data_IF_044919562687
#
_entry.id   IF_044919562687
#
_cell.length_a   1.000
_cell.length_b   1.000
_cell.length_c   1.000
_cell.angle_alpha   90.00
_cell.angle_beta   90.00
_cell.angle_gamma   90.00
#
_symmetry.space_group_name_H-M   'P 1'
#
loop_
_entity.id
_entity.type
_entity.pdbx_description
1 polymer ?
#
# COMPACT_ATOMS: atom_id res chain seq x y z
N UNK A 1 -11.06 5.84 7.80
CA UNK A 1 -10.50 4.84 6.54
C UNK A 1 -11.75 5.55 5.78
N UNK A 2 -10.85 5.58 4.45
CA UNK A 2 -11.33 6.72 3.34
C UNK A 2 -11.27 5.97 1.70
N UNK A 3 -12.29 6.11 0.80
CA UNK A 3 -12.30 5.85 -0.47
C UNK A 3 -11.24 6.73 -1.37
N UNK A 4 -10.78 6.30 -2.37
CA UNK A 4 -9.95 7.28 -2.91
C UNK A 4 -10.17 8.28 -3.73
N UNK A 5 -11.58 8.96 -3.49
CA UNK A 5 -12.30 10.03 -3.93
C UNK A 5 -12.16 10.87 -2.51
N UNK A 6 -12.23 10.28 -1.74
CA UNK A 6 -12.59 10.86 -0.32
C UNK A 6 -11.06 11.55 0.23
N UNK A 7 -9.92 10.26 -0.21
CA UNK A 7 -8.35 10.53 0.37
C UNK A 7 -7.64 12.04 -0.28
N UNK A 8 -8.36 11.74 -1.89
CA UNK A 8 -7.89 12.77 -2.67
C UNK A 8 -8.55 14.15 -2.24
N UNK A 9 -9.90 14.21 -2.19
CA UNK A 9 -10.27 15.46 -1.44
C UNK A 9 -9.65 16.01 0.28
N UNK A 10 -9.42 14.71 0.54
CA UNK A 10 -9.22 15.50 2.07
C UNK A 10 -7.00 15.85 1.84
N UNK A 11 -6.90 15.01 0.77
CA UNK A 11 -5.35 15.60 0.58
C UNK A 11 -5.41 17.22 0.04
N UNK A 12 -6.16 17.62 -0.83
CA UNK A 12 -6.50 18.93 -1.78
C UNK A 12 -6.75 19.92 -0.08
N UNK A 13 -8.05 19.40 0.75
CA UNK A 13 -7.89 20.36 1.79
C UNK A 13 -7.17 20.61 2.46
N UNK A 14 -6.08 20.05 2.98
CA UNK A 14 -4.75 19.43 3.77
C UNK A 14 -3.52 19.00 3.16
N UNK A 15 -3.34 20.16 2.52
CA UNK A 15 -1.77 19.87 1.94
C UNK A 15 -0.54 19.13 2.81
N UNK A 16 -0.64 18.92 4.27
CA UNK A 16 0.61 18.84 4.75
C UNK A 16 0.04 17.10 4.95
N UNK A 17 -0.78 16.76 4.61
CA UNK A 17 -1.27 15.06 4.87
C UNK A 17 -0.86 14.71 3.70
N UNK A 18 -0.49 13.50 4.12
CA UNK A 18 -0.66 12.20 2.65
C UNK A 18 -1.61 11.31 3.36
N UNK A 19 -2.01 10.32 2.46
CA UNK A 19 -3.04 9.10 3.01
C UNK A 19 -2.57 7.79 2.14
N UNK A 20 -2.42 6.85 2.36
CA UNK A 20 -2.22 5.73 2.09
C UNK A 20 -2.86 4.37 2.22
N UNK A 21 -2.96 3.90 1.24
CA UNK A 21 -3.83 2.64 0.56
C UNK A 21 -3.20 1.60 0.34
N UNK A 22 -3.49 0.22 1.10
CA UNK A 22 -2.98 -1.41 0.08
C UNK A 22 -4.04 -1.67 -0.27
N UNK A 23 -3.15 -2.69 -1.42
CA UNK A 23 -3.75 -3.61 -1.89
C UNK A 23 -3.16 -4.88 -2.08
N UNK A 24 -3.58 -5.91 -1.78
CA UNK A 24 -2.78 -7.51 -2.07
C UNK A 24 -3.43 -7.95 -3.21
N UNK A 25 -2.89 -8.50 -4.65
CA UNK A 25 -3.10 -9.46 -5.56
C UNK A 25 -2.79 -10.79 -5.31
N UNK A 26 -3.02 -11.81 -4.66
CA UNK A 26 -2.97 -13.06 -4.51
C UNK A 26 -2.57 -13.77 -5.25
N UNK A 27 -2.90 -13.97 -6.53
CA UNK A 27 -2.90 -14.66 -7.57
C UNK A 27 -1.44 -14.77 -7.97
N UNK A 28 -0.48 -13.74 -7.58
CA UNK A 28 0.87 -13.26 -8.22
C UNK A 28 1.46 -12.85 -6.75
N UNK A 29 0.80 -13.16 -5.61
CA UNK A 29 1.49 -12.71 -4.35
C UNK A 29 1.94 -11.62 -4.48
N UNK A 30 1.27 -10.66 -5.16
CA UNK A 30 1.93 -9.05 -5.07
C UNK A 30 1.22 -8.39 -3.51
N UNK A 31 1.88 -7.25 -3.32
CA UNK A 31 1.18 -6.15 -2.43
C UNK A 31 2.19 -5.29 -2.90
N UNK A 32 1.12 -4.29 -2.76
CA UNK A 32 1.70 -2.51 -2.75
C UNK A 32 0.45 -2.01 -2.31
N UNK A 33 1.12 -0.46 -2.67
CA UNK A 33 0.67 0.49 -1.50
C UNK A 33 0.87 2.23 -2.53
N UNK A 34 -0.21 2.87 -2.34
CA UNK A 34 -0.34 4.09 -3.20
C UNK A 34 -0.33 4.85 -2.12
N UNK A 35 0.30 6.19 -2.06
CA UNK A 35 0.32 7.08 -1.17
C UNK A 35 -0.01 8.46 -2.15
N UNK A 36 -1.50 8.77 -1.46
CA UNK A 36 -1.85 10.27 -1.81
C UNK A 36 -1.49 11.39 -1.16
N UNK A 37 -0.66 12.35 -2.00
CA UNK A 37 -0.17 13.35 -1.57
C UNK A 37 -0.42 15.06 -1.96
N UNK A 38 0.26 16.17 -1.87
CA UNK A 38 0.16 17.22 -2.70
C UNK A 38 1.01 17.59 -3.04
N UNK A 39 1.80 18.15 -4.52
CA UNK A 39 3.04 18.24 -5.38
C UNK A 39 3.18 19.70 -4.93
N UNK A 40 3.58 20.52 -3.69
CA UNK A 40 3.95 21.76 -3.66
C UNK A 40 3.16 22.88 -3.87
N UNK A 41 3.53 23.61 -2.70
CA UNK A 41 2.05 25.05 -2.09
C UNK A 41 2.31 25.73 -3.73
N UNK A 42 2.24 26.19 -4.21
CA UNK A 42 2.50 26.89 -5.35
C UNK A 42 1.66 26.90 -6.78
N UNK A 43 1.24 25.86 -6.90
CA UNK A 43 0.12 25.56 -8.10
C UNK A 43 -1.29 24.81 -7.59
N UNK A 44 -2.40 25.82 -7.46
CA UNK A 44 -3.45 25.32 -6.94
C UNK A 44 -4.16 24.57 -7.23
N UNK A 45 -4.48 24.43 -8.65
CA UNK A 45 -5.78 23.25 -9.40
C UNK A 45 -5.07 22.42 -9.96
N UNK A 46 -3.44 21.34 -9.53
CA UNK A 46 -3.28 20.03 -10.05
C UNK A 46 -2.41 19.24 -9.88
N UNK A 47 -2.68 19.31 -8.04
CA UNK A 47 -1.62 19.43 -7.27
C UNK A 47 -1.63 18.40 -6.64
N UNK A 48 -2.09 16.77 -7.40
CA UNK A 48 -2.45 15.58 -6.38
C UNK A 48 -1.14 14.83 -6.55
N UNK A 49 -0.49 13.99 -6.32
CA UNK A 49 0.80 13.05 -6.97
C UNK A 49 0.25 11.74 -6.25
N UNK A 50 0.38 10.50 -6.76
CA UNK A 50 -0.11 9.16 -6.21
C UNK A 50 1.23 8.73 -6.17
N UNK A 51 1.58 8.32 -5.48
CA UNK A 51 3.11 7.42 -5.14
C UNK A 51 2.26 5.68 -5.11
N UNK A 52 3.29 5.03 -6.15
CA UNK A 52 2.74 3.72 -5.17
C UNK A 52 4.17 2.78 -5.85
N UNK A 53 4.37 2.44 -4.75
CA UNK A 53 5.51 0.98 -4.48
C UNK A 53 4.75 -0.26 -4.30
N UNK A 54 5.41 -1.18 -4.75
CA UNK A 54 5.00 -2.69 -4.34
C UNK A 54 5.90 -3.70 -4.93
N UNK A 55 5.82 -5.28 -4.54
CA UNK A 55 6.19 -6.51 -5.41
C UNK A 55 5.69 -7.76 -4.90
N UNK A 56 6.17 -8.57 -5.49
CA UNK A 56 5.73 -9.99 -5.17
C UNK A 56 6.52 -10.10 -3.82
N UNK A 57 5.90 -11.04 -2.87
CA UNK A 57 6.34 -11.28 -1.59
C UNK A 57 7.52 -11.87 -1.59
N UNK A 58 8.64 -11.85 -0.49
CA UNK A 58 10.10 -12.57 -0.81
C UNK A 58 10.83 -12.01 -2.03
N UNK A 59 10.61 -11.58 -3.01
CA UNK A 59 11.20 -11.16 -3.71
C UNK A 59 11.76 -9.84 -3.79
N UNK A 60 13.21 -9.14 -4.80
CA UNK A 60 13.47 -7.80 -4.57
C UNK A 60 13.08 -7.31 -6.17
N UNK A 61 12.10 -8.24 -6.30
CA UNK A 61 11.21 -7.72 -7.60
C UNK A 61 10.68 -6.47 -6.86
N UNK A 62 10.47 -5.26 -7.27
CA UNK A 62 8.97 -4.53 -7.18
C UNK A 62 8.72 -3.55 -8.15
N UNK A 63 7.80 -2.46 -8.01
CA UNK A 63 7.23 -1.53 -8.56
C UNK A 63 7.63 0.11 -7.94
N UNK A 64 8.25 1.05 -9.22
CA UNK A 64 8.01 2.50 -7.80
C UNK A 64 7.64 3.71 -8.87
N UNK A 65 6.64 4.06 -8.89
CA UNK A 65 5.84 4.90 -10.30
C UNK A 65 5.14 6.05 -9.19
N UNK A 66 4.79 6.80 -10.08
CA UNK A 66 4.02 8.14 -9.96
C UNK A 66 2.66 8.40 -10.86
N UNK A 67 1.66 8.34 -10.34
CA UNK A 67 0.68 8.56 -11.38
C UNK A 67 -0.07 9.72 -11.04
N UNK A 68 -0.78 10.84 -12.38
CA UNK A 68 -1.66 11.34 -12.11
C UNK A 68 -3.35 10.93 -11.63
N UNK A 69 -4.02 12.01 -11.24
CA UNK A 69 -5.24 11.10 -10.91
C UNK A 69 -5.85 10.36 -12.18
N UNK A 70 -5.69 11.23 -13.17
CA UNK A 70 -6.31 10.24 -15.05
C UNK A 70 -5.79 9.06 -15.40
N UNK A 71 -4.12 8.92 -15.27
CA UNK A 71 -3.51 7.53 -14.98
C UNK A 71 -3.90 6.84 -13.98
N UNK A 72 -4.31 7.03 -12.78
CA UNK A 72 -4.13 5.50 -11.93
C UNK A 72 -4.96 4.75 -11.93
N UNK A 73 -4.14 3.51 -11.30
CA UNK A 73 -4.88 1.98 -12.28
C UNK A 73 -5.87 2.01 -11.16
N UNK A 74 -6.90 1.14 -11.51
CA UNK A 74 -8.17 0.77 -11.15
C UNK A 74 -7.80 0.20 -9.29
N UNK A 75 -6.57 -0.24 -9.23
CA UNK A 75 -6.31 -0.68 -7.86
C UNK A 75 -6.24 0.04 -6.94
N UNK A 76 -5.69 1.30 -7.20
CA UNK A 76 -5.92 2.38 -6.42
C UNK A 76 -6.93 2.90 -6.00
N UNK A 77 -8.05 2.96 -6.96
CA UNK A 77 -9.14 3.45 -6.56
C UNK A 77 -9.76 2.28 -5.57
N UNK A 78 -9.95 1.06 -5.91
CA UNK A 78 -10.36 0.00 -4.89
C UNK A 78 -9.78 0.01 -3.51
N UNK A 79 -8.42 0.83 -3.31
CA UNK A 79 -7.70 0.59 -2.35
C UNK A 79 -8.43 1.32 -1.10
N UNK A 80 -8.85 1.25 0.29
CA UNK A 80 -8.64 1.95 1.35
C UNK A 80 -7.72 2.68 2.01
N UNK A 81 -8.07 4.07 2.25
CA UNK A 81 -7.30 4.92 2.61
C UNK A 81 -7.02 5.26 3.87
N UNK A 82 -5.82 5.37 4.59
CA UNK A 82 -5.96 6.07 6.11
C UNK A 82 -4.49 7.15 6.06
N UNK A 83 -4.59 8.18 6.99
CA UNK A 83 -3.26 8.99 7.06
C UNK A 83 -1.94 8.22 7.46
N UNK A 84 -1.27 8.61 6.65
CA UNK A 84 -0.39 7.89 6.15
C UNK A 84 0.76 7.96 7.57
N UNK A 85 0.70 9.30 8.27
CA UNK A 85 1.07 9.44 9.36
C UNK A 85 0.84 8.07 11.05
N UNK A 86 -0.39 7.22 10.50
CA UNK A 86 -0.59 6.54 11.11
C UNK A 86 -0.10 4.85 11.09
N UNK A 87 0.62 4.78 10.02
CA UNK A 87 1.01 3.75 9.52
C UNK A 87 2.90 3.76 9.90
N UNK A 88 3.37 2.08 10.19
CA UNK A 88 4.78 2.41 10.20
C UNK A 88 5.03 3.16 8.69
N UNK A 89 6.78 3.53 8.77
CA UNK A 89 7.02 4.04 7.00
C UNK A 89 7.42 2.68 6.52
N UNK A 90 8.05 2.85 5.50
CA UNK A 90 7.62 1.38 4.46
C UNK A 90 7.96 1.35 3.12
N UNK A 91 8.53 2.73 3.01
CA UNK A 91 9.61 2.98 1.70
C UNK A 91 10.51 2.43 1.85
N UNK A 92 11.28 1.94 0.81
CA UNK A 92 12.35 1.21 0.33
C UNK A 92 12.43 -0.57 1.25
N UNK A 93 11.50 -0.75 1.59
CA UNK A 93 10.97 -2.48 2.52
C UNK A 93 10.46 -3.32 0.94
N UNK A 94 10.62 -4.73 1.10
CA UNK A 94 9.88 -5.34 0.39
C UNK A 94 8.47 -5.81 1.03
N UNK A 95 7.64 -6.44 -0.07
CA UNK A 95 6.62 -6.86 0.48
C UNK A 95 6.07 -7.36 1.89
N UNK A 96 7.11 -8.46 1.55
CA UNK A 96 6.57 -9.31 2.91
C UNK A 96 7.43 -8.46 4.21
N UNK A 97 8.31 -7.11 4.40
CA UNK A 97 8.51 -6.87 5.37
C UNK A 97 7.49 -5.96 5.51
N UNK A 98 6.83 -5.15 4.35
CA UNK A 98 5.65 -3.83 4.35
C UNK A 98 4.70 -4.83 5.85
N UNK A 99 4.22 -5.86 4.83
CA UNK A 99 3.37 -6.81 5.72
C UNK A 99 3.50 -7.19 7.28
N UNK A 100 4.97 -7.50 7.36
CA UNK A 100 5.25 -7.89 8.74
C UNK A 100 5.27 -6.43 9.68
N UNK A 101 5.01 -5.60 9.18
CA UNK A 101 5.18 -3.91 9.61
C UNK A 101 3.65 -4.13 10.18
N UNK A 102 2.77 -4.00 9.01
CA UNK A 102 1.40 -3.61 9.52
C UNK A 102 0.60 -4.79 10.36
N UNK A 103 1.02 -5.68 10.03
CA UNK A 103 0.30 -6.87 10.50
C UNK A 103 1.54 -7.34 11.48
N UNK A 104 1.82 -6.90 13.03
CA UNK A 104 2.99 -7.75 13.76
C UNK A 104 2.77 -8.50 14.39
N UNK A 105 1.90 -9.90 14.00
CA UNK A 105 1.24 -11.22 14.18
C UNK A 105 2.29 -11.99 13.47
N UNK A 106 2.42 -11.64 11.39
CA UNK A 106 3.22 -12.08 10.89
C UNK A 106 4.87 -12.21 11.66
N UNK A 107 5.31 -13.61 11.56
CA UNK A 107 6.93 -13.83 11.79
C UNK A 107 7.85 -13.01 10.88
N UNK A 108 8.82 -12.67 11.26
CA UNK A 108 9.83 -11.90 10.86
C UNK A 108 10.10 -12.25 9.40
N UNK A 109 10.04 -11.91 8.20
CA UNK A 109 10.51 -12.25 6.98
C UNK A 109 12.14 -13.07 6.97
N UNK A 110 12.86 -12.25 7.77
CA UNK A 110 14.66 -12.81 7.69
C UNK A 110 14.87 -14.02 8.09
N UNK A 111 13.57 -14.27 8.76
CA UNK A 111 14.04 -15.70 9.94
C UNK A 111 13.14 -17.11 9.13
N UNK A 112 12.67 -16.50 7.83
CA UNK A 112 11.91 -17.66 7.05
C UNK A 112 12.63 -17.96 5.69
N UNK A 113 13.26 -18.81 5.87
CA UNK A 113 14.34 -19.76 4.91
C UNK A 113 13.66 -20.82 4.27
N UNK A 114 12.77 -21.31 4.71
CA UNK A 114 11.86 -22.60 4.13
C UNK A 114 11.10 -22.14 3.42
N UNK A 115 10.35 -22.49 1.91
CA UNK A 115 9.54 -22.62 1.10
C UNK A 115 8.30 -22.89 1.44
N UNK A 116 8.19 -23.88 2.59
CA UNK A 116 6.80 -23.80 3.30
C UNK A 116 6.40 -23.06 4.23
N UNK A 117 8.11 -22.17 5.61
CA UNK A 117 7.50 -21.29 6.34
C UNK A 117 6.94 -19.81 5.51
N UNK A 118 7.35 -20.12 4.17
CA UNK A 118 7.30 -18.23 2.84
C UNK A 118 5.48 -18.83 2.70
N UNK A 119 5.19 -20.03 2.20
CA UNK A 119 3.63 -19.98 2.09
C UNK A 119 2.55 -19.99 3.23
N UNK A 120 3.36 -20.79 4.15
CA UNK A 120 2.66 -19.99 5.24
C UNK A 120 2.44 -18.77 6.16
N UNK A 121 3.67 -18.05 5.69
CA UNK A 121 3.48 -16.38 5.99
C UNK A 121 2.18 -16.04 4.96
N UNK A 122 2.06 -16.38 3.82
CA UNK A 122 1.31 -15.77 2.87
C UNK A 122 0.21 -16.29 3.03
N UNK A 123 -0.05 -17.07 3.47
CA UNK A 123 -1.43 -17.66 3.74
C UNK A 123 -2.19 -17.11 5.02
N UNK A 124 -1.28 -16.79 5.63
CA UNK A 124 -1.35 -16.13 6.87
C UNK A 124 -1.60 -14.38 6.98
N UNK A 125 -1.46 -13.76 5.91
CA UNK A 125 -1.34 -12.79 5.99
C UNK A 125 -2.24 -12.02 4.78
N UNK A 126 -2.89 -13.47 3.91
CA UNK A 126 -4.11 -13.22 3.20
C UNK A 126 -5.30 -13.05 4.07
N UNK A 127 -4.99 -13.95 5.31
CA UNK A 127 -6.21 -14.35 6.28
C UNK A 127 -6.21 -12.98 6.59
N UNK A 128 -4.99 -12.23 7.11
CA UNK A 128 -5.35 -11.23 7.75
C UNK A 128 -6.03 -9.62 7.13
N UNK A 129 -5.17 -9.72 6.18
CA UNK A 129 -5.67 -8.90 5.27
C UNK A 129 -6.86 -8.90 4.91
N UNK A 130 -8.08 -9.84 4.44
CA UNK A 130 -8.99 -10.13 4.28
C UNK A 130 -9.86 -9.34 5.44
N UNK A 131 -9.49 -9.58 6.66
CA UNK A 131 -10.23 -9.42 8.02
C UNK A 131 -9.88 -8.13 8.45
N UNK A 132 -8.68 -7.53 7.93
CA UNK A 132 -8.69 -6.15 8.45
C UNK A 132 -9.51 -5.17 7.72
N UNK A 133 -9.75 -4.95 7.10
CA UNK A 133 -10.35 -3.94 6.47
C UNK A 133 -9.36 -2.27 5.73
N UNK A 134 -8.33 -3.22 6.01
CA UNK A 134 -7.00 -2.35 6.40
C UNK A 134 -5.68 -2.29 4.45
N UNK A 135 -6.98 -3.16 3.84
CA UNK A 135 -6.20 -4.03 2.40
C UNK A 135 -7.06 -4.08 1.48
N UNK A 136 -7.39 -3.57 0.79
CA UNK A 136 -8.33 -4.42 -0.28
C UNK A 136 -7.48 -5.70 -1.26
N UNK A 137 -8.14 -6.37 -1.42
CA UNK A 137 -7.68 -7.69 -1.86
C UNK A 137 -8.61 -7.61 -2.83
N UNK A 138 -7.36 -7.72 -3.92
CA UNK A 138 -7.85 -7.84 -5.31
C UNK A 138 -7.58 -9.06 -6.46
N UNK A 139 -8.73 -9.19 -7.10
CA UNK A 139 -8.29 -10.01 -8.88
C UNK A 139 -7.37 -10.35 -9.70
#
# INVERSE_FOLDING_TARGET
>A
MMSFDEAVTAAQENQKNAYIGFVFTPEIQWVGWFEISTVDEDEPDDNISIHHQGGVIFSSEGEDEYYRLEDVPEAARRAIYILSSTVPQMTDFTSDYVLYRLFPDLPDPETLWEKTERNSYFDTALQIAVHSGLVAVTC
#
